data_IF_982728682441
#
_entry.id   IF_982728682441
#
_cell.length_a   1.000
_cell.length_b   1.000
_cell.length_c   1.000
_cell.angle_alpha   90.00
_cell.angle_beta   90.00
_cell.angle_gamma   90.00
#
_symmetry.space_group_name_H-M   'P 1'
#
loop_
_entity.id
_entity.type
_entity.pdbx_description
1 polymer ?
#
# COMPACT_ATOMS: atom_id res chain seq x y z
N UNK A 1 -37.04 -38.87 51.14
CA UNK A 1 -36.94 -38.14 50.08
C UNK A 1 -35.90 -37.25 49.66
N UNK A 2 -35.43 -36.76 50.85
CA UNK A 2 -34.77 -35.47 51.03
C UNK A 2 -33.70 -35.88 51.15
N UNK A 3 -32.89 -37.37 50.77
CA UNK A 3 -31.29 -37.29 50.78
C UNK A 3 -31.01 -37.08 49.10
N UNK A 4 -31.78 -37.16 48.76
CA UNK A 4 -31.17 -37.30 46.93
C UNK A 4 -31.37 -35.78 46.28
N UNK A 5 -32.41 -35.12 46.73
CA UNK A 5 -31.62 -33.16 46.17
C UNK A 5 -30.38 -33.03 46.49
N UNK A 6 -29.98 -33.52 47.53
CA UNK A 6 -28.62 -32.25 48.11
C UNK A 6 -27.05 -33.23 46.88
N UNK A 7 -27.48 -34.37 46.60
CA UNK A 7 -26.42 -35.02 45.52
C UNK A 7 -26.19 -34.59 44.50
N UNK A 8 -27.50 -34.17 43.81
CA UNK A 8 -28.07 -32.96 42.73
C UNK A 8 -27.42 -31.61 42.60
N UNK A 9 -27.95 -31.05 43.21
CA UNK A 9 -27.54 -29.76 43.90
C UNK A 9 -25.67 -29.80 43.85
N UNK A 10 -25.41 -30.57 44.47
CA UNK A 10 -24.13 -30.43 44.45
C UNK A 10 -23.25 -30.58 43.05
N UNK A 11 -24.06 -31.72 42.57
CA UNK A 11 -22.92 -32.38 41.34
C UNK A 11 -23.35 -31.02 40.06
N UNK A 12 -24.16 -30.41 39.75
CA UNK A 12 -24.74 -28.89 39.71
C UNK A 12 -23.58 -27.47 39.50
N UNK A 13 -23.49 -27.67 40.95
CA UNK A 13 -22.60 -25.93 41.24
C UNK A 13 -21.03 -26.48 40.69
N UNK A 14 -20.81 -28.15 41.00
CA UNK A 14 -18.99 -28.40 40.05
C UNK A 14 -19.07 -28.18 38.89
N UNK A 15 -20.21 -28.64 38.24
CA UNK A 15 -20.55 -28.83 36.99
C UNK A 15 -20.15 -27.73 36.05
N UNK A 16 -20.87 -26.30 37.13
CA UNK A 16 -20.67 -24.85 36.47
C UNK A 16 -19.11 -24.40 36.97
N UNK A 17 -18.30 -24.69 38.11
CA UNK A 17 -17.28 -24.55 38.17
C UNK A 17 -16.13 -24.77 37.40
N UNK A 18 -16.09 -25.90 36.35
CA UNK A 18 -15.55 -26.60 35.73
C UNK A 18 -15.77 -25.80 34.20
N UNK A 19 -16.41 -25.48 34.14
CA UNK A 19 -17.10 -24.43 33.04
C UNK A 19 -16.32 -22.86 32.82
N UNK A 20 -15.76 -22.57 33.94
CA UNK A 20 -15.07 -21.15 34.37
C UNK A 20 -13.77 -21.11 34.17
N UNK A 21 -13.45 -22.59 33.61
CA UNK A 21 -11.52 -22.55 33.56
C UNK A 21 -11.15 -22.90 32.56
N UNK A 22 -11.40 -22.28 31.11
CA UNK A 22 -10.35 -22.03 29.91
C UNK A 22 -10.87 -21.15 28.81
N UNK A 23 -11.52 -20.16 29.28
CA UNK A 23 -11.26 -18.80 28.51
C UNK A 23 -10.13 -18.25 28.12
N UNK A 24 -8.95 -18.89 26.99
CA UNK A 24 -7.79 -18.14 27.09
C UNK A 24 -7.82 -16.70 27.21
N UNK A 25 -7.14 -16.09 28.28
CA UNK A 25 -6.69 -14.81 28.59
C UNK A 25 -6.29 -14.77 27.24
N UNK A 26 -6.56 -13.90 26.88
CA UNK A 26 -5.95 -12.76 25.74
C UNK A 26 -4.79 -11.70 26.55
N UNK A 27 -4.02 -12.31 26.84
CA UNK A 27 -2.53 -11.73 26.88
C UNK A 27 -2.60 -11.03 25.76
N UNK A 28 -2.65 -9.36 25.93
CA UNK A 28 -2.22 -8.65 24.96
C UNK A 28 -0.92 -8.73 24.36
N UNK A 29 -1.02 -9.66 23.30
CA UNK A 29 0.60 -9.60 22.57
C UNK A 29 1.05 -8.29 22.91
N UNK A 30 2.59 -8.64 23.32
CA UNK A 30 3.33 -7.65 23.69
C UNK A 30 3.41 -6.92 22.44
N UNK A 31 3.80 -5.72 21.72
CA UNK A 31 3.66 -4.99 20.60
C UNK A 31 5.84 -5.68 20.20
N UNK A 32 5.23 -5.73 19.05
CA UNK A 32 6.78 -6.18 18.82
C UNK A 32 7.69 -4.88 18.69
N UNK A 33 8.53 -5.16 19.71
CA UNK A 33 9.82 -3.81 19.33
C UNK A 33 10.05 -3.41 18.17
N UNK A 34 10.26 -4.08 17.01
CA UNK A 34 10.15 -3.42 15.78
C UNK A 34 9.18 -3.20 14.95
N UNK A 35 8.05 -3.38 15.44
CA UNK A 35 7.08 -2.47 15.41
C UNK A 35 7.28 -1.04 15.65
N UNK A 36 7.32 -0.98 16.49
CA UNK A 36 7.67 0.27 17.23
C UNK A 36 8.77 1.29 16.31
N UNK A 37 9.93 0.44 16.29
CA UNK A 37 10.91 0.91 15.62
C UNK A 37 10.50 1.25 13.98
N UNK A 38 9.87 0.49 13.18
CA UNK A 38 9.33 0.81 12.40
C UNK A 38 8.18 2.56 11.98
N UNK A 39 7.38 2.43 12.97
CA UNK A 39 6.66 3.62 13.37
C UNK A 39 7.91 4.88 13.66
N UNK A 40 8.60 4.60 14.62
CA UNK A 40 9.33 5.68 14.90
C UNK A 40 10.38 6.42 13.60
N UNK A 41 10.32 5.44 12.57
CA UNK A 41 11.11 6.17 11.24
C UNK A 41 10.14 7.16 10.08
N UNK A 42 9.28 7.89 10.48
CA UNK A 42 8.06 8.35 9.95
C UNK A 42 7.44 9.54 10.86
N UNK A 43 7.55 10.54 10.29
CA UNK A 43 7.07 11.72 10.92
C UNK A 43 6.45 12.50 9.83
N UNK A 44 5.64 13.44 10.56
CA UNK A 44 4.56 14.31 9.89
C UNK A 44 5.24 15.20 8.68
N UNK A 45 6.60 16.02 9.38
CA UNK A 45 7.61 16.85 9.39
C UNK A 45 8.30 16.34 7.92
N UNK A 46 8.28 14.90 7.92
CA UNK A 46 9.09 14.45 6.89
C UNK A 46 8.25 14.35 5.41
N UNK A 47 7.28 13.37 6.25
CA UNK A 47 6.21 13.63 4.74
C UNK A 47 5.87 14.63 4.38
N UNK A 48 5.61 15.95 4.94
CA UNK A 48 5.50 17.23 4.40
C UNK A 48 6.46 17.49 3.49
N UNK A 49 7.61 17.39 3.99
CA UNK A 49 9.07 17.72 3.32
C UNK A 49 9.05 17.04 1.46
N UNK A 50 8.84 15.18 1.66
CA UNK A 50 9.16 14.52 0.65
C UNK A 50 7.88 15.28 -0.36
N UNK A 51 6.12 15.18 0.36
CA UNK A 51 5.28 15.38 -0.62
C UNK A 51 5.54 16.77 -1.43
N UNK A 52 6.16 17.92 -0.57
CA UNK A 52 6.54 19.16 -0.59
C UNK A 52 7.61 19.17 -2.07
N UNK A 53 8.27 18.06 -2.04
CA UNK A 53 9.21 17.90 -3.34
C UNK A 53 8.45 17.55 -4.24
N UNK A 54 7.61 16.89 -4.29
CA UNK A 54 6.77 15.87 -5.48
C UNK A 54 5.88 16.85 -6.07
N UNK A 55 5.65 18.16 -5.15
CA UNK A 55 4.61 19.09 -5.71
C UNK A 55 4.96 20.41 -5.95
N UNK A 56 6.35 20.53 -5.89
CA UNK A 56 7.35 22.07 -6.62
C UNK A 56 7.04 22.05 -7.78
N UNK A 57 7.64 23.08 -8.34
CA UNK A 57 7.55 23.72 -9.72
C UNK A 57 8.78 22.79 -10.60
N UNK A 58 10.09 21.96 -9.87
CA UNK A 58 10.87 21.44 -10.28
C UNK A 58 10.00 19.91 -11.34
N UNK A 59 9.21 19.70 -10.29
CA UNK A 59 8.39 18.26 -10.90
C UNK A 59 7.05 18.58 -12.08
N UNK A 60 6.82 20.02 -11.65
CA UNK A 60 5.27 20.27 -12.69
C UNK A 60 4.63 19.53 -12.92
N UNK A 61 4.17 19.16 -11.85
CA UNK A 61 3.14 17.90 -11.66
C UNK A 61 3.17 17.13 -12.04
N UNK A 62 4.19 16.22 -13.07
CA UNK A 62 4.41 14.99 -12.95
C UNK A 62 3.92 14.59 -14.31
N UNK A 63 3.22 15.46 -15.14
CA UNK A 63 2.96 14.34 -16.15
C UNK A 63 4.03 13.65 -16.89
N UNK A 64 3.51 12.22 -17.32
CA UNK A 64 4.30 11.37 -17.93
C UNK A 64 4.53 11.90 -19.04
N UNK A 65 6.30 11.37 -19.03
CA UNK A 65 7.01 11.96 -20.51
C UNK A 65 7.59 13.69 -20.10
N UNK A 66 7.24 14.49 -18.76
CA UNK A 66 7.65 15.73 -18.81
C UNK A 66 8.87 15.32 -18.30
N UNK A 67 9.72 16.90 -18.51
CA UNK A 67 11.51 16.89 -17.10
C UNK A 67 10.57 16.41 -16.06
N UNK A 68 9.40 17.21 -15.57
CA UNK A 68 9.54 17.20 -14.33
C UNK A 68 8.95 15.81 -13.35
N UNK A 69 8.24 14.66 -14.59
CA UNK A 69 7.98 13.24 -14.31
C UNK A 69 9.04 12.13 -14.02
N UNK A 70 10.40 13.09 -14.73
CA UNK A 70 11.98 12.64 -14.48
C UNK A 70 12.53 12.81 -13.61
N UNK A 71 12.58 13.73 -12.77
CA UNK A 71 13.01 14.52 -11.88
C UNK A 71 12.76 13.72 -10.65
N UNK A 72 11.01 13.92 -10.50
CA UNK A 72 10.37 12.81 -9.95
C UNK A 72 11.09 11.24 -9.74
N UNK A 73 11.09 11.06 -10.51
CA UNK A 73 11.15 8.88 -10.85
C UNK A 73 12.90 8.97 -10.54
N UNK A 74 13.65 10.39 -10.52
CA UNK A 74 15.25 10.15 -10.35
C UNK A 74 15.21 10.07 -8.23
N UNK A 75 14.33 10.90 -8.47
CA UNK A 75 14.44 10.61 -6.60
C UNK A 75 13.68 9.61 -6.05
N UNK A 76 12.59 9.21 -6.65
CA UNK A 76 11.77 7.71 -6.13
C UNK A 76 12.87 6.56 -6.45
N UNK A 77 13.72 6.93 -7.32
CA UNK A 77 14.85 6.00 -7.61
C UNK A 77 16.05 5.90 -6.75
N UNK A 78 16.59 7.46 -6.43
CA UNK A 78 17.58 7.36 -5.03
C UNK A 78 17.22 6.78 -3.55
N UNK A 79 15.79 7.08 -3.42
CA UNK A 79 15.24 6.68 -2.17
C UNK A 79 15.17 5.25 -2.08
N UNK A 80 14.73 4.44 -3.22
CA UNK A 80 15.09 2.97 -3.30
C UNK A 80 16.65 2.59 -3.00
N UNK A 81 17.22 3.10 -3.51
CA UNK A 81 18.73 3.00 -3.45
C UNK A 81 19.26 3.50 -1.83
N UNK A 82 18.82 4.23 -1.28
CA UNK A 82 18.89 5.10 0.09
C UNK A 82 18.61 3.63 1.32
N UNK A 83 17.59 2.95 0.69
CA UNK A 83 16.31 2.10 1.27
C UNK A 83 17.48 0.74 0.94
N UNK A 84 18.08 0.59 0.43
CA UNK A 84 19.01 -0.48 -0.16
C UNK A 84 18.18 -1.49 -0.55
N UNK A 85 17.03 -1.33 -1.07
CA UNK A 85 16.46 -2.33 -2.14
C UNK A 85 16.90 -2.64 -3.24
N UNK A 86 16.74 -3.59 -3.86
CA UNK A 86 17.58 -4.32 -4.94
C UNK A 86 16.49 -3.74 -6.03
N UNK A 87 17.51 -3.31 -7.02
CA UNK A 87 16.62 -2.72 -8.55
C UNK A 87 16.27 -4.46 -8.92
N UNK A 88 15.23 -4.44 -9.91
CA UNK A 88 14.95 -5.86 -10.83
C UNK A 88 15.98 -5.87 -11.79
N UNK A 89 16.42 -7.52 -12.07
CA UNK A 89 17.41 -7.43 -13.73
C UNK A 89 16.28 -7.34 -14.58
N UNK A 90 17.03 -7.14 -16.03
CA UNK A 90 16.02 -6.91 -16.96
C UNK A 90 16.70 -5.82 -17.63
N UNK A 91 15.77 -5.11 -19.16
CA UNK A 91 16.08 -4.61 -19.98
C UNK A 91 17.27 -3.55 -20.25
N UNK A 92 17.89 -4.33 -19.10
CA UNK A 92 19.42 -2.61 -18.76
C UNK A 92 18.77 -1.51 -18.06
N UNK A 93 20.24 -1.23 -18.06
CA UNK A 93 19.82 0.63 -17.09
C UNK A 93 19.04 2.06 -18.37
N UNK A 94 17.49 1.89 -17.74
CA UNK A 94 16.88 3.04 -18.09
C UNK A 94 17.00 4.18 -17.51
N UNK A 95 17.11 5.40 -18.19
CA UNK A 95 17.22 6.82 -17.53
C UNK A 95 18.61 7.06 -16.56
N UNK A 96 19.23 6.03 -16.94
CA UNK A 96 20.42 6.61 -15.78
C UNK A 96 20.77 5.95 -14.47
N UNK A 97 19.51 4.44 -14.18
CA UNK A 97 19.11 4.16 -13.26
C UNK A 97 18.69 2.93 -13.75
N UNK A 98 18.99 1.45 -12.95
CA UNK A 98 18.80 0.64 -12.62
C UNK A 98 17.31 0.24 -12.38
N UNK A 99 16.64 1.00 -11.79
CA UNK A 99 15.24 1.26 -10.69
C UNK A 99 14.10 1.06 -11.80
N UNK A 100 14.72 2.08 -12.44
CA UNK A 100 13.50 2.34 -13.59
C UNK A 100 13.17 1.34 -15.11
N UNK A 101 12.07 0.89 -15.55
CA UNK A 101 11.62 0.45 -16.13
C UNK A 101 10.91 0.95 -17.54
N UNK A 102 10.81 0.78 -18.20
CA UNK A 102 10.61 1.20 -20.12
C UNK A 102 9.00 1.27 -19.86
N UNK A 103 8.16 1.87 -20.48
CA UNK A 103 6.57 1.67 -20.53
C UNK A 103 6.26 2.12 -21.54
N UNK A 104 5.93 1.58 -22.78
CA UNK A 104 6.09 1.28 -24.03
C UNK A 104 4.15 2.17 -23.84
N UNK A 105 3.40 3.03 -24.08
CA UNK A 105 2.31 3.63 -24.48
C UNK A 105 1.28 3.31 -25.12
N UNK A 106 0.19 2.86 -25.40
CA UNK A 106 -0.74 2.54 -26.15
C UNK A 106 -0.75 3.58 -27.45
N UNK A 107 -1.13 4.69 -26.90
CA UNK A 107 -0.87 5.71 -27.54
C UNK A 107 0.23 6.44 -28.53
N UNK A 108 1.06 5.62 -28.29
CA UNK A 108 2.86 6.38 -28.22
C UNK A 108 3.46 7.35 -27.24
N UNK A 109 4.34 7.30 -27.53
CA UNK A 109 5.38 7.68 -26.41
C UNK A 109 5.65 7.06 -25.32
N UNK A 110 6.29 7.12 -24.39
CA UNK A 110 6.67 6.54 -23.22
C UNK A 110 7.39 6.94 -21.68
N UNK A 111 6.69 5.95 -20.55
CA UNK A 111 6.76 6.17 -19.36
C UNK A 111 7.66 5.42 -18.60
N UNK A 112 7.96 5.52 -17.53
CA UNK A 112 9.20 4.88 -16.56
C UNK A 112 8.57 4.21 -15.69
N UNK A 113 8.02 2.93 -15.11
CA UNK A 113 7.93 2.87 -13.60
C UNK A 113 9.15 2.80 -12.91
N UNK A 114 9.45 2.69 -11.71
CA UNK A 114 10.56 2.59 -10.80
C UNK A 114 9.80 1.61 -10.06
N UNK A 115 10.81 0.25 -10.32
CA UNK A 115 10.60 -1.06 -9.57
C UNK A 115 11.67 -1.23 -8.45
N UNK A 116 11.73 -1.57 -7.21
CA UNK A 116 12.64 -2.42 -6.44
C UNK A 116 12.19 -3.04 -5.27
N UNK A 117 12.91 -4.30 -5.01
CA UNK A 117 13.04 -5.71 -4.12
C UNK A 117 12.92 -5.23 -3.17
N UNK A 118 12.48 -5.69 -1.67
CA UNK A 118 12.47 -6.15 -0.56
C UNK A 118 13.09 -7.65 -0.88
N UNK A 119 14.19 -8.63 -0.59
CA UNK A 119 13.97 -10.05 -0.74
C UNK A 119 13.55 -10.62 0.52
N UNK A 120 12.59 -12.14 0.34
CA UNK A 120 12.11 -12.65 1.47
C UNK A 120 13.08 -13.37 2.01
N UNK A 121 12.51 -13.74 3.04
CA UNK A 121 13.81 -14.78 3.76
C UNK A 121 13.60 -16.46 3.01
N UNK A 122 14.99 -16.74 2.30
CA UNK A 122 15.52 -18.22 2.12
C UNK A 122 14.72 -19.22 3.28
N UNK A 123 14.77 -19.04 4.06
CA UNK A 123 13.85 -20.30 4.91
C UNK A 123 12.97 -20.50 4.67
N UNK A 124 12.02 -19.76 4.29
CA UNK A 124 10.80 -19.79 3.40
C UNK A 124 10.69 -20.27 2.22
N UNK A 125 10.76 -21.51 1.89
CA UNK A 125 10.46 -21.61 0.36
C UNK A 125 9.65 -21.37 -0.18
N UNK A 126 8.63 -20.45 -0.09
CA UNK A 126 7.42 -19.54 -0.89
C UNK A 126 8.35 -18.68 -1.79
N UNK A 127 8.30 -18.70 -3.18
CA UNK A 127 8.55 -17.82 -4.18
C UNK A 127 7.26 -17.06 -4.43
N UNK A 128 6.80 -16.12 -3.60
CA UNK A 128 5.63 -15.33 -4.18
C UNK A 128 6.32 -14.06 -3.83
N UNK A 129 5.25 -13.16 -4.37
CA UNK A 129 6.08 -11.68 -4.39
C UNK A 129 4.12 -11.06 -3.89
N UNK A 130 4.49 -9.94 -2.97
CA UNK A 130 3.62 -9.05 -3.12
C UNK A 130 3.81 -7.76 -3.56
N UNK A 131 3.08 -7.08 -3.90
CA UNK A 131 3.01 -5.78 -4.73
C UNK A 131 2.90 -4.83 -4.13
N UNK A 132 3.81 -3.57 -3.62
CA UNK A 132 3.09 -2.14 -3.00
C UNK A 132 3.44 -1.76 -4.38
N UNK A 133 1.99 -0.74 -4.60
CA UNK A 133 2.34 0.38 -5.72
C UNK A 133 1.51 1.82 -5.64
N UNK A 134 2.24 2.44 -5.89
CA UNK A 134 1.45 3.80 -6.39
C UNK A 134 1.85 4.60 -7.47
N UNK A 135 0.51 5.35 -8.64
CA UNK A 135 1.46 5.91 -9.24
C UNK A 135 1.75 7.72 -8.89
N UNK A 136 3.30 7.60 -8.91
CA UNK A 136 3.47 8.74 -9.08
C UNK A 136 3.36 9.87 -10.38
N UNK A 137 3.09 9.47 -11.74
CA UNK A 137 2.63 10.44 -12.35
C UNK A 137 0.96 11.20 -12.28
N UNK A 138 1.00 12.41 -12.63
CA UNK A 138 -0.55 13.42 -12.45
C UNK A 138 -0.29 14.11 -13.92
N UNK A 139 -1.34 15.74 -13.69
CA UNK A 139 -1.91 16.04 -14.60
C UNK A 139 -0.25 16.39 -15.73
N UNK A 140 0.06 17.70 -14.59
CA UNK A 140 1.35 18.73 -15.31
C UNK A 140 0.73 19.89 -14.85
N UNK A 141 1.19 20.32 -16.24
CA UNK A 141 0.99 21.73 -16.88
C UNK A 141 -0.07 21.99 -17.38
N UNK A 142 -1.12 22.92 -17.75
CA UNK A 142 -2.36 22.85 -18.32
C UNK A 142 -2.09 24.28 -18.39
N UNK A 143 -2.48 24.69 -19.94
CA UNK A 143 -2.87 26.46 -19.97
C UNK A 143 -1.72 26.86 -19.05
N UNK A 144 -0.58 26.56 -18.67
CA UNK A 144 0.05 27.79 -18.09
C UNK A 144 -0.38 27.43 -16.15
N UNK A 145 -1.02 26.53 -16.15
CA UNK A 145 -1.37 26.11 -14.83
C UNK A 145 -0.82 24.96 -14.23
N UNK A 146 -0.57 25.17 -12.88
CA UNK A 146 0.51 24.13 -12.23
C UNK A 146 -0.96 23.18 -12.00
N UNK A 147 -0.58 21.91 -12.13
CA UNK A 147 -1.40 20.86 -10.95
C UNK A 147 -0.81 19.75 -10.01
N UNK A 148 -0.13 20.58 -8.91
CA UNK A 148 0.58 19.81 -7.80
C UNK A 148 0.10 18.37 -7.62
N UNK A 149 -1.05 17.94 -7.75
CA UNK A 149 -1.44 17.18 -7.66
C UNK A 149 -0.92 16.22 -6.02
N UNK A 150 -1.19 16.92 -4.87
CA UNK A 150 -0.73 16.91 -3.26
C UNK A 150 -1.52 15.40 -2.98
N UNK A 151 -2.21 15.53 -3.13
CA UNK A 151 -3.65 14.27 -2.49
C UNK A 151 -3.31 12.98 -3.70
N UNK A 152 -3.39 13.94 -4.99
CA UNK A 152 -3.30 13.20 -6.20
C UNK A 152 -2.13 12.86 -6.87
N UNK A 153 -1.03 11.95 -7.36
CA UNK A 153 -1.18 10.71 -5.81
C UNK A 153 0.31 11.28 -5.37
N UNK A 154 0.89 12.19 -5.34
CA UNK A 154 2.19 12.20 -4.07
C UNK A 154 1.84 12.28 -3.33
N UNK A 155 0.66 11.97 -2.00
CA UNK A 155 0.52 11.05 -1.27
C UNK A 155 0.94 9.62 -0.77
N UNK A 156 0.43 8.93 -1.85
CA UNK A 156 0.27 7.80 -2.34
C UNK A 156 2.07 7.50 -2.60
N UNK A 157 2.51 8.26 -3.47
CA UNK A 157 3.93 7.84 -3.92
C UNK A 157 4.71 7.95 -2.32
N UNK A 158 4.35 9.04 -1.48
CA UNK A 158 4.96 9.14 -0.47
C UNK A 158 4.80 8.13 0.42
N UNK A 159 3.57 7.88 0.45
CA UNK A 159 3.22 6.44 1.41
C UNK A 159 3.88 5.20 1.19
N UNK A 160 4.42 4.84 -0.37
CA UNK A 160 4.66 3.62 -0.85
C UNK A 160 6.51 3.79 -0.67
N UNK A 161 7.12 5.04 -0.35
CA UNK A 161 8.56 5.40 0.00
C UNK A 161 8.60 5.09 1.77
N UNK A 162 7.64 5.54 2.50
CA UNK A 162 7.49 5.11 3.77
C UNK A 162 7.39 4.13 4.24
N UNK A 163 6.63 3.15 3.64
CA UNK A 163 6.47 1.32 3.75
C UNK A 163 7.51 0.86 3.99
N UNK A 164 8.19 0.86 2.43
CA UNK A 164 9.76 0.48 2.00
C UNK A 164 10.51 0.60 2.97
N UNK A 165 10.62 2.18 3.56
CA UNK A 165 11.72 2.54 4.76
C UNK A 165 11.12 1.86 6.43
N UNK A 166 9.55 1.25 6.37
CA UNK A 166 9.17 0.86 7.49
C UNK A 166 9.68 -0.97 7.42
N UNK A 167 9.86 -1.01 6.02
CA UNK A 167 10.26 -2.21 6.22
C UNK A 167 11.31 -2.88 6.03
N UNK A 168 12.29 -2.14 5.19
CA UNK A 168 13.59 -2.31 5.59
C UNK A 168 14.09 -2.03 6.86
N UNK A 169 13.92 -0.76 7.90
CA UNK A 169 13.66 -1.04 8.89
C UNK A 169 13.60 -2.01 9.94
N UNK A 170 12.34 -3.00 9.96
CA UNK A 170 12.29 -3.99 10.77
C UNK A 170 13.48 -4.98 10.11
N UNK A 171 13.54 -4.90 8.80
CA UNK A 171 14.67 -5.85 8.38
C UNK A 171 16.18 -5.86 9.42
N UNK A 172 16.50 -4.59 8.87
CA UNK A 172 18.05 -4.21 10.15
C UNK A 172 18.08 -4.34 11.25
N UNK A 173 16.34 -4.62 12.36
CA UNK A 173 16.60 -5.10 13.45
C UNK A 173 15.65 -7.14 13.42
N UNK A 174 15.84 -7.54 12.20
CA UNK A 174 16.35 -8.86 12.47
C UNK A 174 14.74 -9.58 11.92
N UNK A 175 13.84 -8.58 11.48
CA UNK A 175 12.70 -9.19 10.94
C UNK A 175 12.92 -9.79 9.48
N UNK A 176 12.37 -10.51 9.19
CA UNK A 176 11.79 -11.65 7.80
C UNK A 176 10.47 -11.77 7.52
N UNK A 177 10.56 -12.27 6.40
CA UNK A 177 9.03 -12.21 5.67
C UNK A 177 9.10 -13.77 4.78
N UNK A 178 7.81 -14.35 5.13
CA UNK A 178 8.25 -15.66 3.37
C UNK A 178 8.37 -15.05 1.86
N UNK A 179 7.21 -13.85 1.63
CA UNK A 179 7.21 -13.53 0.38
C UNK A 179 8.34 -12.18 0.04
N UNK A 180 8.75 -12.64 -0.90
CA UNK A 180 9.44 -11.07 -1.91
C UNK A 180 8.21 -10.22 -1.62
N UNK A 181 8.73 -8.79 -1.14
CA UNK A 181 8.11 -7.62 -1.45
C UNK A 181 8.37 -6.67 -3.04
N UNK A 182 7.60 -6.29 -3.50
CA UNK A 182 8.36 -4.88 -4.72
C UNK A 182 7.35 -3.82 -4.33
N UNK A 183 8.42 -3.28 -4.78
CA UNK A 183 7.74 -1.49 -4.26
C UNK A 183 8.19 -0.97 -5.74
N UNK A 184 6.47 -0.36 -6.49
CA UNK A 184 6.22 -0.14 -7.95
C UNK A 184 5.56 1.11 -7.46
N UNK A 185 6.64 2.27 -8.52
CA UNK A 185 6.01 3.45 -8.29
C UNK A 185 5.18 3.24 -10.16
N UNK A 186 4.31 3.65 -10.17
CA UNK A 186 3.85 3.48 -11.44
C UNK A 186 4.11 4.54 -12.24
N UNK A 187 3.72 4.47 -13.43
CA UNK A 187 3.71 6.26 -14.39
C UNK A 187 2.28 5.55 -15.19
N UNK A 188 2.32 7.10 -15.87
CA UNK A 188 1.14 6.86 -16.75
C UNK A 188 -0.29 6.64 -16.11
N UNK A 189 -0.64 6.27 -14.96
CA UNK A 189 -1.73 6.07 -14.73
C UNK A 189 -2.89 7.08 -14.98
N UNK A 190 -2.72 8.61 -15.56
CA UNK A 190 -3.38 9.51 -16.02
C UNK A 190 -4.12 9.08 -17.65
N UNK A 191 -2.44 8.48 -18.03
CA UNK A 191 -3.19 8.05 -19.35
C UNK A 191 -3.35 6.04 -19.52
N UNK A 192 -4.66 5.86 -18.81
CA UNK A 192 -5.19 5.02 -18.77
C UNK A 192 -4.83 3.67 -18.23
N UNK A 193 -3.55 3.66 -17.17
CA UNK A 193 -2.87 2.81 -16.06
C UNK A 193 -1.94 2.59 -17.36
N UNK A 194 -1.25 2.96 -18.22
CA UNK A 194 -0.29 2.98 -19.16
C UNK A 194 0.80 2.23 -18.17
N UNK A 195 1.58 2.67 -17.24
CA UNK A 195 2.63 2.18 -16.72
C UNK A 195 2.04 0.26 -15.75
N UNK A 196 1.13 0.76 -15.58
CA UNK A 196 0.55 -1.09 -14.64
C UNK A 196 0.06 -2.00 -15.68
N UNK A 197 -0.12 -1.59 -16.74
CA UNK A 197 -0.38 -2.51 -17.75
C UNK A 197 0.87 -2.99 -18.71
N UNK A 198 1.86 -2.03 -18.75
CA UNK A 198 3.34 -2.14 -19.58
C UNK A 198 4.00 -2.99 -17.94
N UNK A 199 3.65 -2.69 -16.96
CA UNK A 199 4.20 -3.96 -16.10
C UNK A 199 3.93 -5.24 -15.81
N UNK A 200 2.46 -5.31 -15.90
CA UNK A 200 1.97 -7.04 -16.62
C UNK A 200 2.53 -7.62 -17.59
N UNK A 201 2.62 -6.88 -18.90
CA UNK A 201 3.29 -7.43 -19.58
C UNK A 201 4.15 -8.21 -19.71
N UNK A 202 5.03 -7.01 -18.61
CA UNK A 202 6.88 -7.22 -18.70
C UNK A 202 6.75 -8.91 -17.76
N UNK A 203 5.71 -8.98 -17.32
CA UNK A 203 5.80 -10.30 -16.09
C UNK A 203 5.41 -11.21 -17.24
N UNK A 204 4.29 -11.34 -18.42
CA UNK A 204 3.57 -12.23 -18.82
C UNK A 204 4.99 -12.61 -20.22
N UNK A 205 5.73 -11.90 -19.86
CA UNK A 205 6.79 -11.86 -21.30
C UNK A 205 8.09 -12.31 -20.87
N UNK A 206 7.88 -12.58 -19.40
CA UNK A 206 9.34 -12.77 -18.58
C UNK A 206 10.39 -11.90 -18.63
N UNK A 207 10.22 -10.65 -18.70
CA UNK A 207 11.46 -9.36 -18.39
C UNK A 207 11.49 -9.06 -17.35
N UNK A 208 10.97 -9.17 -16.23
CA UNK A 208 11.05 -9.11 -15.06
C UNK A 208 11.60 -10.39 -14.00
N UNK A 209 12.78 -9.91 -13.92
CA UNK A 209 14.07 -11.48 -13.66
C UNK A 209 14.43 -10.89 -11.98
N UNK A 210 14.17 -11.33 -11.29
CA UNK A 210 13.97 -11.05 -9.62
C UNK A 210 15.88 -11.90 -9.56
N UNK A 211 16.33 -10.24 -8.88
CA UNK A 211 17.85 -9.88 -8.87
C UNK A 211 18.53 -10.99 -8.11
N UNK A 212 17.62 -12.44 -6.90
CA UNK A 212 18.64 -13.15 -5.95
C UNK A 212 18.72 -14.17 -6.71
N UNK A 213 17.50 -14.71 -7.36
CA UNK A 213 17.24 -16.36 -8.21
C UNK A 213 17.71 -16.02 -9.61
N UNK A 214 18.10 -14.85 -9.99
CA UNK A 214 18.21 -15.14 -11.59
C UNK A 214 17.40 -15.88 -13.03
N UNK A 215 15.50 -15.03 -12.18
CA UNK A 215 14.72 -16.00 -13.00
C UNK A 215 13.58 -15.07 -13.15
N UNK A 216 13.27 -15.29 -14.55
CA UNK A 216 11.87 -14.09 -14.84
C UNK A 216 10.72 -14.73 -13.52
N UNK A 217 10.39 -13.61 -13.15
CA UNK A 217 9.02 -13.33 -12.11
C UNK A 217 7.72 -13.82 -13.01
N UNK A 218 7.02 -14.59 -12.73
CA UNK A 218 5.66 -15.61 -13.10
C UNK A 218 4.74 -14.52 -12.77
N UNK A 219 3.61 -14.18 -13.89
CA UNK A 219 2.37 -13.94 -13.28
C UNK A 219 1.61 -14.32 -11.90
N UNK A 220 1.53 -15.77 -12.33
CA UNK A 220 1.18 -16.78 -11.15
C UNK A 220 1.81 -16.65 -9.55
N UNK A 221 2.97 -16.08 -9.55
CA UNK A 221 4.26 -15.95 -8.49
C UNK A 221 3.37 -14.35 -7.54
N UNK A 222 3.05 -13.78 -8.36
CA UNK A 222 2.25 -12.14 -7.95
C UNK A 222 0.98 -13.00 -7.24
N UNK A 223 1.22 -13.33 -5.46
CA UNK A 223 0.10 -13.35 -4.33
C UNK A 223 -0.74 -11.73 -4.45
N UNK A 224 -0.87 -11.21 -4.55
CA UNK A 224 -1.31 -9.84 -4.18
C UNK A 224 -0.74 -8.43 -4.10
N UNK A 225 -1.83 -7.64 -4.91
CA UNK A 225 -1.24 -6.39 -5.18
C UNK A 225 -1.64 -5.83 -4.26
N UNK A 226 -1.23 -4.35 -3.68
CA UNK A 226 -1.44 -3.47 -3.02
C UNK A 226 -0.97 -1.99 -3.55
N UNK A 227 -2.62 -1.31 -4.19
CA UNK A 227 -2.16 -0.44 -4.51
C UNK A 227 -2.73 1.19 -3.35
N UNK A 228 -1.90 1.97 -3.64
CA UNK A 228 -2.41 3.04 -2.89
C UNK A 228 -2.66 4.80 -3.56
N UNK A 229 -4.01 5.16 -3.79
CA UNK A 229 -4.11 6.26 -4.32
C UNK A 229 -5.13 6.98 -3.20
N UNK A 230 -4.49 8.24 -3.48
CA UNK A 230 -4.81 8.85 -2.62
C UNK A 230 -5.42 8.73 -1.01
N UNK A 231 -4.45 9.24 -0.35
CA UNK A 231 -4.54 8.91 1.14
C UNK A 231 -4.40 10.17 1.85
N UNK A 232 -4.21 11.26 1.15
CA UNK A 232 -3.37 12.45 2.09
C UNK A 232 -4.92 12.90 2.72
N UNK A 233 -5.74 12.78 1.68
CA UNK A 233 -6.87 14.09 1.85
C UNK A 233 -8.22 13.75 2.36
N UNK A 234 -8.83 14.63 2.91
CA UNK A 234 -9.98 13.98 3.77
C UNK A 234 -11.63 14.16 2.70
N UNK A 235 -12.15 13.80 2.47
CA UNK A 235 -13.39 14.15 1.99
C UNK A 235 -14.80 14.17 2.76
N UNK A 236 -14.82 15.06 3.57
CA UNK A 236 -16.06 15.38 4.58
C UNK A 236 -17.31 14.69 3.67
N UNK A 237 -17.46 14.58 2.74
CA UNK A 237 -19.33 13.88 2.52
C UNK A 237 -19.42 12.50 3.39
N UNK A 238 -17.95 11.88 2.84
CA UNK A 238 -17.59 10.27 3.06
C UNK A 238 -17.82 10.11 4.76
N UNK A 239 -17.74 10.51 4.98
CA UNK A 239 -17.05 10.61 6.77
C UNK A 239 -18.03 11.69 7.94
N UNK A 240 -18.63 12.02 7.43
CA UNK A 240 -19.40 13.00 8.13
C UNK A 240 -18.53 14.15 9.42
N UNK A 241 -17.59 14.75 8.56
CA UNK A 241 -16.35 15.40 9.57
C UNK A 241 -15.62 14.83 10.51
N UNK A 242 -15.37 13.38 10.33
CA UNK A 242 -14.20 12.73 10.34
C UNK A 242 -12.83 12.71 9.58
N UNK A 243 -12.18 13.05 10.40
CA UNK A 243 -10.98 13.02 9.12
C UNK A 243 -9.91 11.32 9.60
N UNK A 244 -9.63 10.90 10.75
CA UNK A 244 -9.16 9.24 10.42
C UNK A 244 -9.91 8.78 10.40
N UNK A 245 -10.14 8.16 8.59
CA UNK A 245 -10.86 7.50 8.40
C UNK A 245 -9.84 6.91 7.08
N UNK A 246 -9.90 5.66 6.66
CA UNK A 246 -9.36 4.94 5.29
C UNK A 246 -10.47 3.71 4.97
N UNK A 247 -10.27 3.85 3.37
CA UNK A 247 -11.46 2.93 2.64
C UNK A 247 -10.47 1.84 2.07
N UNK A 248 -10.91 0.50 2.32
CA UNK A 248 -10.31 -0.44 1.45
C UNK A 248 -10.89 -1.36 0.75
N UNK A 249 -10.81 -0.82 -0.28
CA UNK A 249 -11.65 -1.73 -1.63
C UNK A 249 -10.65 -2.99 -2.17
N UNK A 250 -11.40 -4.38 -2.56
CA UNK A 250 -11.41 -5.12 -3.07
C UNK A 250 -10.90 -6.56 -2.14
N UNK A 251 -11.35 -6.15 -0.77
CA UNK A 251 -11.38 -7.22 0.31
C UNK A 251 -12.20 -7.99 0.05
N UNK A 252 -12.61 -8.24 -0.97
CA UNK A 252 -14.07 -9.54 -1.02
C UNK A 252 -13.27 -10.40 -2.28
N UNK A 253 -12.06 -9.79 -2.58
CA UNK A 253 -11.33 -11.49 -3.15
C UNK A 253 -10.04 -11.32 -2.93
N UNK A 254 -10.11 -11.35 -1.13
CA UNK A 254 -9.27 -12.16 -0.39
C UNK A 254 -9.81 -13.23 0.71
N UNK A 255 -9.29 -14.10 1.49
CA UNK A 255 -9.56 -15.10 2.40
C UNK A 255 -10.22 -14.00 3.36
N UNK A 256 -11.17 -14.99 3.57
CA UNK A 256 -12.08 -14.31 4.93
C UNK A 256 -11.20 -13.89 6.13
N UNK A 257 -10.25 -14.70 6.30
CA UNK A 257 -9.43 -14.43 7.40
C UNK A 257 -8.21 -12.97 7.38
N UNK A 258 -7.83 -12.67 5.71
CA UNK A 258 -7.47 -11.75 5.49
C UNK A 258 -7.95 -10.71 5.97
N UNK A 259 -9.50 -10.60 5.93
CA UNK A 259 -10.52 -9.37 5.90
C UNK A 259 -10.81 -9.38 7.35
N UNK A 260 -10.76 -10.25 8.11
CA UNK A 260 -10.51 -10.14 10.10
C UNK A 260 -9.79 -9.36 10.23
N UNK A 261 -8.41 -9.61 9.36
CA UNK A 261 -6.85 -9.14 10.01
C UNK A 261 -7.56 -7.30 10.00
N UNK A 262 -7.87 -7.17 8.81
CA UNK A 262 -8.42 -5.56 8.65
C UNK A 262 -8.48 -4.76 10.08
N UNK A 263 -9.63 -4.98 10.76
CA UNK A 263 -9.99 -4.88 11.66
C UNK A 263 -9.35 -4.96 13.11
N UNK A 264 -8.85 -6.20 13.30
CA UNK A 264 -7.71 -6.46 13.91
C UNK A 264 -6.33 -5.55 14.17
N UNK A 265 -6.00 -5.49 12.85
CA UNK A 265 -5.01 -4.61 12.88
C UNK A 265 -4.73 -3.13 13.61
N UNK A 266 -6.45 -2.85 13.04
CA UNK A 266 -6.99 -0.75 13.98
C UNK A 266 -6.83 -1.01 15.46
N UNK A 267 -7.67 -2.03 15.71
CA UNK A 267 -7.75 -2.09 16.81
C UNK A 267 -6.20 -2.62 18.05
N UNK A 268 -5.44 -3.36 17.51
CA UNK A 268 -3.89 -3.57 18.20
C UNK A 268 -3.11 -2.57 17.87
N UNK A 269 -3.41 -2.04 17.03
CA UNK A 269 -2.36 -1.10 16.65
C UNK A 269 -2.60 0.21 17.31
N UNK A 270 -3.70 0.66 18.41
CA UNK A 270 -4.50 1.93 18.70
C UNK A 270 -4.38 3.41 17.51
N UNK A 271 -4.90 2.78 16.39
CA UNK A 271 -4.43 3.67 15.47
C UNK A 271 -5.70 3.99 15.47
N UNK A 272 -6.78 3.61 15.67
CA UNK A 272 -8.16 4.38 15.89
C UNK A 272 -8.67 5.40 14.68
N UNK A 273 -8.56 4.34 13.68
CA UNK A 273 -9.19 4.97 12.29
C UNK A 273 -10.53 3.86 12.46
N UNK A 274 -11.54 5.11 11.33
CA UNK A 274 -12.33 4.61 10.91
C UNK A 274 -12.62 4.00 9.63
N UNK A 275 -12.60 2.26 9.45
CA UNK A 275 -12.16 1.45 8.11
C UNK A 275 -13.90 1.64 7.44
N UNK A 276 -13.44 1.86 6.27
CA UNK A 276 -14.38 1.51 5.10
C UNK A 276 -14.40 0.56 3.85
N UNK A 277 -15.15 -0.18 3.60
CA UNK A 277 -15.12 -1.57 3.08
C UNK A 277 -16.08 -0.92 1.62
N UNK A 278 -16.38 0.29 1.39
CA UNK A 278 -17.20 0.53 0.29
C UNK A 278 -17.30 2.27 0.26
N UNK A 279 -17.85 2.56 -0.92
CA UNK A 279 -17.85 4.10 -1.25
C UNK A 279 -19.20 4.32 -1.46
N UNK A 280 -19.07 5.80 -0.64
CA UNK A 280 -20.69 5.76 -0.40
C UNK A 280 -21.93 4.97 -0.31
N UNK A 281 -21.37 3.99 0.41
CA UNK A 281 -22.05 2.66 1.06
C UNK A 281 -22.97 1.69 -0.56
N UNK A 282 -22.50 2.26 -1.50
CA UNK A 282 -23.17 1.34 -2.83
C UNK A 282 -22.14 0.58 -3.50
N UNK A 283 -22.58 -0.56 -3.79
CA UNK A 283 -22.07 -1.51 -4.59
C UNK A 283 -21.23 -1.21 -5.74
N UNK A 284 -22.43 -0.31 -6.48
CA UNK A 284 -22.58 -0.01 -7.66
C UNK A 284 -20.88 1.00 -7.81
N UNK A 285 -21.10 2.07 -7.11
CA UNK A 285 -20.13 2.86 -6.55
C UNK A 285 -19.08 2.74 -5.99
N UNK A 286 -18.85 1.90 -5.19
CA UNK A 286 -17.52 0.46 -4.90
C UNK A 286 -16.72 0.07 -5.90
N UNK A 287 -17.87 -0.80 -7.04
CA UNK A 287 -16.56 -1.16 -8.18
C UNK A 287 -15.94 -0.66 -9.48
N UNK A 288 -17.15 0.86 -9.67
CA UNK A 288 -17.09 1.73 -10.41
C UNK A 288 -15.53 2.81 -9.69
N UNK A 289 -15.08 3.20 -8.42
CA UNK A 289 -14.50 3.42 -8.37
C UNK A 289 -13.06 2.13 -7.76
N UNK A 290 -13.14 1.31 -7.37
CA UNK A 290 -12.39 -0.13 -7.77
C UNK A 290 -11.41 -0.25 -8.79
N UNK A 291 -12.51 0.27 -10.11
CA UNK A 291 -11.72 -0.04 -11.25
C UNK A 291 -10.61 1.29 -11.68
N UNK A 292 -10.60 2.65 -11.15
CA UNK A 292 -10.08 3.58 -11.43
C UNK A 292 -8.75 4.16 -11.67
N UNK A 293 -7.99 3.02 -11.24
CA UNK A 293 -6.86 2.72 -10.45
C UNK A 293 -5.81 1.91 -11.43
N UNK A 294 -4.44 1.62 -10.72
CA UNK A 294 -3.67 0.92 -11.06
C UNK A 294 -4.12 -0.66 -10.64
N UNK A 295 -4.61 -1.03 -10.00
CA UNK A 295 -5.45 -2.09 -9.49
C UNK A 295 -6.05 -2.89 -10.12
N UNK A 296 -6.97 -1.83 -10.79
CA UNK A 296 -8.06 -2.62 -12.28
C UNK A 296 -7.05 -3.62 -13.11
N UNK A 297 -5.64 -3.40 -13.48
CA UNK A 297 -5.06 -4.09 -14.42
C UNK A 297 -5.09 -5.05 -13.61
N UNK A 298 -4.30 -5.26 -12.21
CA UNK A 298 -4.07 -6.75 -11.91
C UNK A 298 -5.77 -8.02 -11.48
N UNK A 299 -6.32 -7.27 -11.44
CA UNK A 299 -7.94 -7.71 -10.94
C UNK A 299 -8.67 -8.09 -12.71
N UNK A 300 -7.84 -7.52 -13.79
CA UNK A 300 -8.66 -8.01 -14.90
C UNK A 300 -8.12 -9.41 -15.29
N UNK A 301 -6.78 -9.71 -14.22
CA UNK A 301 -5.84 -10.92 -14.81
C UNK A 301 -6.23 -11.67 -14.04
N UNK A 302 -7.13 -11.75 -12.94
CA UNK A 302 -7.45 -12.05 -12.03
C UNK A 302 -6.38 -12.72 -10.68
N UNK A 303 -5.28 -11.52 -10.55
CA UNK A 303 -4.71 -11.44 -9.15
C UNK A 303 -5.71 -10.35 -8.39
N UNK A 304 -5.66 -11.15 -7.31
CA UNK A 304 -6.01 -10.29 -6.28
C UNK A 304 -5.43 -8.61 -5.86
N UNK A 305 -6.15 -7.86 -5.72
CA UNK A 305 -5.77 -7.02 -5.41
C UNK A 305 -6.38 -5.92 -4.49
N UNK A 306 -5.60 -4.73 -3.51
CA UNK A 306 -6.56 -4.17 -2.66
C UNK A 306 -6.35 -2.61 -2.74
N UNK A 307 -6.79 -1.83 -2.94
CA UNK A 307 -6.58 -0.45 -2.90
C UNK A 307 -7.06 0.21 -1.69
N UNK A 308 -6.15 0.73 -1.18
CA UNK A 308 -6.20 1.83 0.33
C UNK A 308 -6.38 3.69 -0.51
N UNK A 309 -7.52 4.22 0.19
CA UNK A 309 -7.83 5.27 -0.34
C UNK A 309 -8.53 6.33 0.67
N UNK A 310 -8.43 7.47 0.39
CA UNK A 310 -9.27 8.25 1.43
C UNK A 310 -9.93 8.67 0.20
N UNK A 311 -10.17 8.55 -1.08
CA UNK A 311 -11.84 8.97 -1.60
C UNK A 311 -11.14 10.23 -2.55
N UNK A 312 -12.24 10.73 -3.43
CA UNK A 312 -11.85 11.79 -4.03
C UNK A 312 -12.03 13.18 -3.55
N UNK A 313 -11.58 13.81 -3.38
CA UNK A 313 -11.66 15.21 -2.38
C UNK A 313 -12.44 16.42 -3.29
N UNK A 314 -12.59 17.54 -2.49
CA UNK A 314 -12.87 18.78 -3.38
C UNK A 314 -12.03 19.29 -4.26
N UNK A 315 -10.35 19.07 -4.18
CA UNK A 315 -9.44 19.32 -4.78
C UNK A 315 -9.18 18.77 -5.71
N UNK A 316 -9.10 16.84 -6.03
CA UNK A 316 -8.26 16.32 -6.55
C UNK A 316 -9.05 16.62 -7.80
N UNK A 317 -7.37 16.53 -8.63
CA UNK A 317 -7.45 16.99 -9.93
C UNK A 317 -7.61 18.61 -10.71
N UNK A 318 -7.54 19.14 -9.46
CA UNK A 318 -7.43 20.67 -9.57
C UNK A 318 -6.15 21.57 -9.25
N UNK A 319 -6.40 22.71 -9.36
CA UNK A 319 -4.83 23.78 -9.06
C UNK A 319 -4.97 23.74 -7.16
N UNK A 320 -5.71 23.62 -6.97
CA UNK A 320 -5.67 23.54 -5.66
C UNK A 320 -5.19 22.65 -4.67
N UNK A 321 -5.10 21.29 -5.62
CA UNK A 321 -4.44 20.37 -4.83
C UNK A 321 -3.12 20.40 -4.22
N UNK A 322 -2.71 21.36 -3.15
CA UNK A 322 -1.33 21.67 -2.68
C UNK A 322 -1.37 21.06 -1.71
N UNK A 323 0.05 20.32 -1.09
CA UNK A 323 0.94 20.64 0.36
C UNK A 323 -0.19 20.74 1.62
N UNK A 324 -0.76 21.97 1.55
CA UNK A 324 -1.17 22.76 2.85
C UNK A 324 -2.25 22.14 2.99
N UNK A 325 -3.12 21.01 1.86
CA UNK A 325 -4.77 20.57 1.81
C UNK A 325 -4.43 19.29 2.55
N UNK A 326 -3.15 18.87 2.83
CA UNK A 326 -3.08 17.44 3.52
C UNK A 326 -2.61 17.67 5.09
N UNK A 327 -3.63 16.50 5.62
CA UNK A 327 -3.81 16.22 7.15
C UNK A 327 -1.85 15.12 7.22
N UNK A 328 -1.20 15.74 7.19
CA UNK A 328 -0.53 14.86 7.55
C UNK A 328 0.17 13.88 8.61
N UNK A 329 -0.34 14.22 9.74
CA UNK A 329 -0.85 13.39 10.92
C UNK A 329 -1.45 12.31 10.75
N UNK A 330 -2.81 12.43 9.79
CA UNK A 330 -3.63 11.44 9.34
C UNK A 330 -3.54 10.48 8.36
N UNK A 331 -2.33 11.53 7.53
CA UNK A 331 -1.56 10.63 6.18
C UNK A 331 -0.83 9.45 7.10
N UNK A 332 0.14 9.86 8.13
CA UNK A 332 0.92 8.81 8.91
C UNK A 332 0.11 8.02 9.83
N UNK A 333 -0.80 8.36 10.54
CA UNK A 333 -1.69 7.07 10.99
C UNK A 333 -2.51 5.91 9.35
N UNK A 334 -2.48 6.53 8.40
CA UNK A 334 -2.65 5.74 7.38
C UNK A 334 -1.46 4.79 6.52
N UNK A 335 -0.84 5.72 6.51
CA UNK A 335 0.69 4.78 6.41
C UNK A 335 0.78 3.68 7.51
N UNK A 336 1.35 4.25 8.28
CA UNK A 336 1.43 3.11 9.82
C UNK A 336 0.14 1.49 9.79
N UNK A 337 -1.01 2.01 9.61
CA UNK A 337 -2.02 1.50 9.31
C UNK A 337 -1.82 0.18 7.84
N UNK A 338 -1.78 0.92 6.97
CA UNK A 338 -1.21 -0.04 5.72
C UNK A 338 0.28 -0.64 5.67
N UNK A 339 0.90 -0.26 6.18
CA UNK A 339 2.10 -1.39 6.49
C UNK A 339 1.58 -2.09 7.36
N UNK A 340 1.13 -2.09 8.78
CA UNK A 340 0.93 -3.29 9.83
C UNK A 340 0.61 -4.33 8.88
N UNK A 341 -0.79 -3.73 8.64
CA UNK A 341 -1.79 -4.52 7.40
C UNK A 341 -0.83 -5.65 6.50
N UNK A 342 -0.31 -4.94 5.75
CA UNK A 342 0.43 -5.76 5.01
C UNK A 342 1.91 -6.66 5.45
N UNK A 343 1.88 -5.71 6.46
CA UNK A 343 3.35 -7.14 7.53
C UNK A 343 2.52 -8.03 7.94
N UNK A 344 1.20 -8.01 8.43
CA UNK A 344 0.72 -9.57 9.29
C UNK A 344 0.33 -10.24 7.79
N UNK A 345 -0.43 -9.72 6.64
CA UNK A 345 -0.45 -10.23 5.50
C UNK A 345 0.36 -11.55 4.73
N UNK A 346 1.85 -10.84 4.97
CA UNK A 346 3.20 -11.90 4.52
C UNK A 346 3.52 -12.56 5.44
N UNK A 347 2.90 -12.49 7.09
CA UNK A 347 3.32 -13.49 7.95
C UNK A 347 3.67 -14.55 7.50
N UNK A 348 4.47 -15.94 8.14
CA UNK A 348 4.41 -17.29 7.94
C UNK A 348 3.38 -18.13 8.58
#
# INVERSE_FOLDING_TARGET
MLRNLSRTIIFLLFSSMLLLQSAPSLRAAVPDPRLKAAYNVIWAENLKLQLSFLCDDICQGRATGSRGNVEAGFWIASEFARLGLLPLDGDGVCCGTSYARHCQLDKGGFGHNFVAMLPGSTKYHKKDYIIVAAHYDGIGTIGGKLYPGADSNASGTVSLLSIAKMFTTMRLFGKSWSSNILFVAFDAKELSMGGSNAFWKALEDGHLVDPVSGKAISPSQIRLMVNIDQVGGVSEPLHRGRKDYLIMLGNDSLPKSSRELASYVNRNGDLGLDLGFDYYGSARFTELFYRLSDQRVFVDHKCPAILFTSGITMTTNKVSDTPDTIDYDVLRKRIMYIFTWIEKVIEP
#
